data_IF_070762375769
#
_entry.id   IF_070762375769
#
_cell.length_a   1.000
_cell.length_b   1.000
_cell.length_c   1.000
_cell.angle_alpha   90.00
_cell.angle_beta   90.00
_cell.angle_gamma   90.00
#
_symmetry.space_group_name_H-M   'P 1'
#
loop_
_entity.id
_entity.type
_entity.pdbx_description
1 polymer ?
#
# COMPACT_ATOMS: atom_id res chain seq x y z
N UNK A 1 -46.16 -4.96 34.24
CA UNK A 1 -45.58 -4.82 32.88
C UNK A 1 -45.62 -3.00 32.49
N UNK A 2 -44.48 -2.93 31.87
CA UNK A 2 -43.78 -2.29 30.54
C UNK A 2 -43.03 -2.19 30.52
N UNK A 3 -42.17 -2.91 29.98
CA UNK A 3 -40.69 -3.08 29.64
C UNK A 3 -40.76 -1.75 28.36
N UNK A 4 -40.01 -0.33 28.31
CA UNK A 4 -39.74 0.63 27.75
C UNK A 4 -39.00 0.30 26.40
N UNK A 5 -38.71 -0.40 25.49
CA UNK A 5 -38.12 -1.20 24.36
C UNK A 5 -37.92 -0.48 23.52
N UNK A 6 -36.57 0.76 23.71
CA UNK A 6 -36.19 2.07 23.22
C UNK A 6 -35.23 1.40 21.91
N UNK A 7 -35.74 1.13 20.79
CA UNK A 7 -35.13 0.28 19.65
C UNK A 7 -33.78 1.05 19.40
N UNK A 8 -32.75 0.46 20.09
CA UNK A 8 -31.49 0.36 19.04
C UNK A 8 -31.17 -0.13 18.00
N UNK A 9 -31.24 0.83 16.86
CA UNK A 9 -31.23 0.35 15.35
C UNK A 9 -29.31 0.58 15.33
N UNK A 10 -28.63 -0.87 15.35
CA UNK A 10 -27.61 -0.74 15.07
C UNK A 10 -27.42 -0.68 13.55
N UNK A 11 -27.08 -0.39 13.44
CA UNK A 11 -26.74 0.31 11.40
C UNK A 11 -25.26 -1.01 11.55
N UNK A 12 -26.05 -2.01 11.07
CA UNK A 12 -24.56 -2.83 10.40
C UNK A 12 -24.37 -2.33 8.67
N UNK A 13 -23.21 -1.65 9.21
CA UNK A 13 -22.58 -1.10 7.67
C UNK A 13 -21.96 -2.21 7.65
N UNK A 14 -22.12 -2.99 6.21
CA UNK A 14 -20.70 -4.14 6.03
C UNK A 14 -19.37 -3.40 5.90
N UNK A 15 -18.89 -3.96 6.50
CA UNK A 15 -17.44 -3.62 6.43
C UNK A 15 -17.03 -4.23 4.79
N UNK A 16 -16.88 -3.19 3.80
CA UNK A 16 -15.98 -3.31 2.52
C UNK A 16 -14.43 -3.53 3.26
N UNK A 17 -13.80 -5.00 3.61
CA UNK A 17 -12.62 -5.11 3.51
C UNK A 17 -11.82 -4.76 2.34
N UNK A 18 -11.20 -3.36 2.45
CA UNK A 18 -10.23 -3.62 1.75
C UNK A 18 -9.36 -4.31 1.40
N UNK A 19 -8.89 -5.12 0.38
CA UNK A 19 -8.47 -6.16 0.40
C UNK A 19 -6.14 -5.59 0.73
N UNK A 20 -6.24 -5.01 2.12
CA UNK A 20 -5.10 -3.98 1.83
C UNK A 20 -3.69 -4.70 1.73
N UNK A 21 -2.80 -4.17 1.23
CA UNK A 21 -1.50 -4.87 0.54
C UNK A 21 -2.15 -6.00 -0.59
N UNK A 22 -3.27 -5.44 -1.54
CA UNK A 22 -3.46 -5.94 -3.06
C UNK A 22 -2.62 -5.10 -3.91
N UNK A 23 -2.22 -5.25 -5.46
CA UNK A 23 -1.72 -4.97 -5.90
C UNK A 23 -2.62 -4.00 -6.82
N UNK A 24 -2.04 -2.92 -7.38
CA UNK A 24 -3.10 -2.28 -8.57
C UNK A 24 -1.95 -1.74 -9.21
N UNK A 25 -2.60 -1.00 -10.33
CA UNK A 25 -1.98 -0.18 -11.35
C UNK A 25 -2.44 1.09 -11.41
N UNK A 26 -2.26 2.09 -11.23
CA UNK A 26 -2.40 3.64 -11.08
C UNK A 26 -1.36 4.51 -12.72
N UNK A 27 -2.23 5.92 -12.85
CA UNK A 27 -1.15 6.28 -13.76
C UNK A 27 0.22 6.62 -13.35
N UNK A 28 0.61 6.74 -12.42
CA UNK A 28 1.94 6.54 -11.91
C UNK A 28 2.60 5.23 -11.99
N UNK A 29 1.96 4.34 -12.30
CA UNK A 29 2.92 2.89 -12.25
C UNK A 29 2.21 1.82 -11.11
N UNK A 30 2.99 0.97 -11.31
CA UNK A 30 2.19 -0.17 -10.48
C UNK A 30 2.29 -0.36 -8.67
N UNK A 31 1.88 -0.29 -7.77
CA UNK A 31 1.77 0.03 -6.42
C UNK A 31 1.36 -0.84 -5.77
N UNK A 32 0.75 -0.74 -4.42
CA UNK A 32 0.34 -1.52 -3.83
C UNK A 32 -1.30 -0.36 -3.31
N UNK A 33 -2.63 -1.12 -2.41
CA UNK A 33 -3.27 -0.57 -2.28
C UNK A 33 -2.91 -0.79 -0.40
N UNK A 34 -2.92 0.82 0.11
CA UNK A 34 -2.24 0.44 1.45
C UNK A 34 -3.23 1.81 1.93
N UNK A 35 -3.55 2.27 3.30
CA UNK A 35 -3.85 3.39 4.15
C UNK A 35 -3.06 4.92 3.82
N UNK A 36 -3.56 6.07 3.24
CA UNK A 36 -3.21 7.23 2.54
C UNK A 36 -1.82 7.63 3.80
N UNK A 37 -1.70 7.47 4.43
CA UNK A 37 -1.23 8.15 6.13
C UNK A 37 0.22 7.40 5.54
N UNK A 38 0.49 6.25 5.43
CA UNK A 38 1.37 5.28 4.77
C UNK A 38 2.06 5.22 3.84
N UNK A 39 1.31 5.79 2.84
CA UNK A 39 2.00 5.95 1.53
C UNK A 39 3.06 7.02 1.55
N UNK A 40 4.89 7.58 1.80
CA UNK A 40 5.44 8.49 2.28
C UNK A 40 6.59 7.74 2.06
N UNK A 41 7.01 8.33 1.40
CA UNK A 41 8.83 7.86 1.59
C UNK A 41 9.45 7.71 3.17
N UNK A 42 10.03 6.81 3.50
CA UNK A 42 10.73 6.65 5.15
C UNK A 42 12.16 7.79 5.09
N UNK A 43 12.13 7.91 6.18
CA UNK A 43 13.44 8.77 6.45
C UNK A 43 15.25 8.21 5.71
N UNK A 44 15.28 8.88 5.22
CA UNK A 44 16.91 8.59 4.46
C UNK A 44 16.35 7.98 2.93
N UNK A 45 15.75 7.92 2.51
CA UNK A 45 15.04 7.35 1.29
C UNK A 45 15.02 8.91 0.30
N UNK A 46 15.66 8.25 -1.06
CA UNK A 46 14.99 9.36 -2.42
C UNK A 46 14.05 8.64 -2.84
N UNK A 47 13.32 9.17 -3.50
CA UNK A 47 12.68 8.90 -4.47
C UNK A 47 11.27 9.63 -4.72
N UNK A 48 9.57 8.63 -5.24
CA UNK A 48 8.78 9.46 -4.94
C UNK A 48 7.72 8.44 -4.75
N UNK A 49 6.29 9.40 -3.87
CA UNK A 49 4.94 8.27 -3.47
C UNK A 49 4.08 8.95 -3.38
N UNK A 50 3.25 8.39 -4.51
CA UNK A 50 2.02 8.85 -4.47
C UNK A 50 0.65 7.88 -4.46
N UNK A 51 -0.49 8.69 -3.97
CA UNK A 51 -1.57 8.00 -3.85
C UNK A 51 -2.35 7.96 -5.52
N UNK A 52 -3.47 7.27 -5.25
CA UNK A 52 -3.82 7.34 -6.28
C UNK A 52 -5.35 6.55 -5.98
N UNK A 53 -6.70 7.49 -5.92
CA UNK A 53 -7.86 7.04 -5.74
C UNK A 53 -8.96 6.22 -6.59
N UNK A 54 -9.39 5.32 -6.55
CA UNK A 54 -10.47 4.30 -7.51
C UNK A 54 -9.99 3.03 -8.42
N UNK A 55 -8.52 2.64 -7.42
CA UNK A 55 -7.96 1.75 -7.63
C UNK A 55 -7.53 0.69 -7.09
N UNK A 56 -8.18 0.20 -5.78
CA UNK A 56 -8.13 -0.17 -4.94
C UNK A 56 -9.45 -1.15 -4.92
N UNK A 57 -9.90 -2.63 -5.03
CA UNK A 57 -10.79 -2.99 -5.21
C UNK A 57 -11.44 -2.78 -3.98
N UNK A 58 -12.70 -2.48 -4.28
CA UNK A 58 -13.78 -2.14 -2.91
C UNK A 58 -13.11 -0.62 -2.21
N UNK A 59 -12.62 -0.31 -2.97
CA UNK A 59 -12.12 1.49 -2.23
C UNK A 59 -12.27 2.08 -1.04
N UNK A 60 -12.39 1.42 -0.01
CA UNK A 60 -12.63 2.23 1.21
C UNK A 60 -11.68 3.64 0.93
N UNK A 61 -12.35 4.49 1.52
CA UNK A 61 -12.03 5.97 1.53
C UNK A 61 -10.62 6.50 2.14
N UNK A 62 -9.85 5.71 2.74
CA UNK A 62 -8.69 5.83 3.43
C UNK A 62 -7.82 5.28 3.04
N UNK A 63 -8.20 3.89 2.08
CA UNK A 63 -6.95 2.92 1.53
C UNK A 63 -6.47 3.39 0.00
N UNK A 64 -5.47 3.45 -0.62
CA UNK A 64 -5.58 3.95 -1.98
C UNK A 64 -4.44 3.27 -2.68
N UNK A 65 -3.93 3.30 -3.79
CA UNK A 65 -3.32 2.98 -4.89
C UNK A 65 -1.78 3.92 -4.33
N UNK A 66 -0.87 2.81 -3.56
CA UNK A 66 0.35 4.01 -3.22
C UNK A 66 1.29 3.44 -4.34
N UNK A 67 1.83 4.06 -5.49
CA UNK A 67 2.40 4.16 -5.92
C UNK A 67 3.92 4.58 -5.52
N UNK A 68 5.00 3.49 -4.86
CA UNK A 68 6.23 4.53 -4.23
C UNK A 68 7.23 3.60 -4.98
N UNK A 69 8.03 5.03 -5.35
CA UNK A 69 9.24 4.60 -6.48
C UNK A 69 10.60 4.91 -5.31
N UNK A 70 11.46 3.79 -4.87
CA UNK A 70 12.94 4.63 -4.51
C UNK A 70 14.28 4.32 -5.10
N UNK A 71 14.72 5.31 -5.50
CA UNK A 71 16.20 5.59 -5.44
C UNK A 71 17.55 5.34 -4.89
N UNK A 72 17.20 5.76 -3.62
CA UNK A 72 18.29 5.96 -2.21
C UNK A 72 17.05 4.87 -1.50
N UNK A 73 18.03 3.81 -0.49
CA UNK A 73 17.64 2.95 0.42
C UNK A 73 17.64 3.93 1.76
N UNK A 74 16.52 3.45 3.04
CA UNK A 74 16.74 4.27 4.10
C UNK A 74 18.57 4.52 4.86
N UNK A 75 18.95 3.51 4.78
CA UNK A 75 20.51 2.85 4.61
C UNK A 75 21.79 4.42 4.31
N UNK A 76 20.97 4.76 3.50
CA UNK A 76 22.02 5.87 1.98
C UNK A 76 22.43 5.16 0.79
N UNK A 77 22.50 3.86 1.09
CA UNK A 77 22.69 2.91 -0.60
C UNK A 77 21.75 3.55 -2.01
N UNK A 78 22.40 4.32 -2.84
CA UNK A 78 21.52 4.56 -4.22
C UNK A 78 21.41 3.28 -4.87
N UNK A 79 20.21 2.51 -5.22
CA UNK A 79 20.14 2.19 -6.67
C UNK A 79 20.31 2.62 -7.63
N UNK A 80 21.06 1.38 -8.50
CA UNK A 80 21.42 1.87 -10.27
C UNK A 80 20.19 2.09 -10.59
N UNK A 81 19.01 1.30 -10.39
CA UNK A 81 18.02 1.46 -10.72
C UNK A 81 16.66 2.04 -9.87
N UNK A 82 15.85 2.55 -10.18
CA UNK A 82 14.29 2.62 -9.17
C UNK A 82 13.46 1.42 -8.85
N UNK A 83 13.68 0.88 -7.48
CA UNK A 83 12.58 -0.13 -7.18
C UNK A 83 11.36 1.04 -6.77
N UNK A 84 10.39 -0.27 -6.90
CA UNK A 84 8.64 -0.28 -6.70
C UNK A 84 8.52 -1.18 -5.50
N UNK A 85 7.68 -0.09 -4.56
CA UNK A 85 7.17 -1.42 -3.64
C UNK A 85 6.01 -1.70 -4.66
N UNK A 86 6.18 -3.22 -4.30
CA UNK A 86 5.01 -4.04 -4.86
C UNK A 86 4.66 -5.37 -3.55
N UNK A 87 3.50 -5.40 -3.45
CA UNK A 87 3.02 -6.75 -3.03
C UNK A 87 4.29 -8.22 -3.73
N UNK A 88 4.97 -8.87 -2.50
CA UNK A 88 5.74 -10.18 -3.33
C UNK A 88 5.16 -10.80 -4.07
N UNK A 89 4.19 -11.31 -4.33
CA UNK A 89 3.26 -11.98 -5.22
C UNK A 89 3.31 -11.21 -6.77
N UNK A 90 3.93 -10.15 -6.92
CA UNK A 90 4.20 -9.10 -8.13
C UNK A 90 5.76 -9.14 -8.46
N UNK A 91 6.61 -9.52 -7.82
CA UNK A 91 7.71 -9.49 -7.44
C UNK A 91 9.00 -10.46 -7.55
N UNK A 92 8.46 -10.62 -9.15
CA UNK A 92 9.47 -12.31 -9.10
C UNK A 92 11.21 -12.00 -9.18
N UNK A 93 11.44 -12.95 -8.23
CA UNK A 93 13.13 -13.41 -7.93
C UNK A 93 13.81 -13.44 -8.73
N UNK A 94 13.71 -14.22 -10.07
CA UNK A 94 14.70 -14.37 -10.74
C UNK A 94 15.29 -13.05 -12.08
N UNK A 95 14.47 -12.25 -11.52
CA UNK A 95 15.40 -11.05 -12.48
C UNK A 95 15.11 -9.46 -11.29
N UNK A 96 14.26 -9.96 -10.06
CA UNK A 96 14.55 -8.98 -8.84
C UNK A 96 15.22 -8.37 -7.96
N UNK A 97 15.66 -7.57 -7.34
CA UNK A 97 16.22 -7.54 -6.09
C UNK A 97 15.59 -7.54 -4.99
N UNK A 98 15.29 -7.96 -3.83
CA UNK A 98 13.70 -7.42 -2.79
C UNK A 98 14.21 -7.19 -1.94
N UNK A 99 14.14 -6.03 -1.44
CA UNK A 99 14.91 -5.40 0.02
C UNK A 99 13.17 -4.99 0.85
N UNK A 100 13.73 -5.79 2.45
CA UNK A 100 12.77 -5.67 3.00
C UNK A 100 12.83 -3.95 3.83
N UNK A 101 11.38 -3.54 4.58
CA UNK A 101 11.99 -2.42 5.17
C UNK A 101 11.50 -1.32 4.35
N UNK A 102 11.64 -1.66 3.17
CA UNK A 102 11.83 -0.50 2.49
C UNK A 102 10.31 0.43 1.10
N UNK A 103 9.51 -0.43 2.07
CA UNK A 103 7.83 0.31 1.59
C UNK A 103 7.19 0.30 2.78
N UNK A 104 5.91 0.92 2.91
CA UNK A 104 4.75 0.90 4.00
C UNK A 104 4.49 -0.35 3.58
N UNK A 105 3.70 -0.89 4.99
CA UNK A 105 3.11 -2.38 4.91
C UNK A 105 3.67 -3.28 5.95
N UNK A 106 2.89 -4.37 6.09
CA UNK A 106 3.54 -5.56 6.17
C UNK A 106 4.60 -5.93 5.28
N UNK A 107 5.31 -7.66 6.05
CA UNK A 107 6.31 -8.11 5.13
C UNK A 107 5.72 -8.54 3.56
N UNK A 108 4.67 -8.22 3.68
CA UNK A 108 4.10 -8.78 1.75
C UNK A 108 4.11 -7.99 0.81
N UNK A 109 4.89 -6.61 1.40
CA UNK A 109 5.15 -5.94 0.46
C UNK A 109 6.24 -5.33 0.65
N UNK A 110 7.15 -5.39 -0.37
CA UNK A 110 9.30 -5.35 -0.50
C UNK A 110 9.40 -4.22 -1.86
N UNK A 111 10.39 -4.03 -1.95
CA UNK A 111 10.80 -2.75 -2.84
C UNK A 111 11.43 -4.01 -3.70
N UNK A 112 10.93 -3.97 -5.00
CA UNK A 112 11.07 -4.94 -6.21
C UNK A 112 12.23 -3.83 -7.42
N UNK A 113 13.14 -4.48 -7.05
CA UNK A 113 14.04 -3.75 -8.06
C UNK A 113 14.76 -4.55 -9.23
N UNK A 114 14.69 -3.82 -10.33
CA UNK A 114 15.31 -4.96 -11.86
C UNK A 114 16.64 -4.78 -11.59
#
# INVERSE_FOLDING_TARGET
>A
MRLNLKCLLTLLVPLALAKVEDPCTAPGGEGVCIDKSLCKMSSGQKGTATTYTGYCKNDPANILCCVKKVTQLTNGTNLSKAGVCKNVSKCPTNSNTLYSNQCPGSSNVKLCVP
#
